data_IF_583780995532
#
_entry.id   IF_583780995532
#
_cell.length_a   1.000
_cell.length_b   1.000
_cell.length_c   1.000
_cell.angle_alpha   90.00
_cell.angle_beta   90.00
_cell.angle_gamma   90.00
#
_symmetry.space_group_name_H-M   'P 1'
#
loop_
_entity.id
_entity.type
_entity.pdbx_description
1 polymer ?
#
# COMPACT_ATOMS: atom_id res chain seq x y z
N UNK A 1 -17.12 13.73 -1.05
CA UNK A 1 -16.07 14.62 -0.28
C UNK A 1 -14.77 13.65 -0.04
N UNK A 2 -13.76 13.59 -0.30
CA UNK A 2 -12.78 12.80 -0.28
C UNK A 2 -12.02 13.25 1.20
N UNK A 3 -12.17 11.73 1.61
CA UNK A 3 -11.78 12.00 3.17
C UNK A 3 -10.24 12.02 2.85
N UNK A 4 -10.15 13.39 4.42
CA UNK A 4 -9.10 13.66 3.84
C UNK A 4 -8.08 13.79 5.63
N UNK A 5 -6.76 12.68 5.60
CA UNK A 5 -6.54 12.60 6.47
C UNK A 5 -5.42 13.50 7.34
N UNK A 6 -5.82 14.10 8.48
CA UNK A 6 -4.84 15.41 8.97
C UNK A 6 -3.73 15.14 10.20
N UNK A 7 -2.83 16.27 10.10
CA UNK A 7 -1.84 16.16 11.90
C UNK A 7 -1.95 17.02 11.84
N UNK A 8 -2.71 17.74 12.61
CA UNK A 8 -2.58 19.11 13.56
C UNK A 8 -1.57 20.19 13.88
N UNK A 9 -0.88 18.97 14.35
CA UNK A 9 0.21 19.85 15.23
C UNK A 9 1.60 19.91 14.16
N UNK A 10 1.47 18.60 13.62
CA UNK A 10 2.34 18.21 11.81
C UNK A 10 2.08 19.06 10.90
N UNK A 11 0.83 19.86 11.25
CA UNK A 11 0.50 20.15 10.15
C UNK A 11 0.78 19.96 8.16
N UNK A 12 0.34 18.59 8.81
CA UNK A 12 0.17 17.69 7.48
C UNK A 12 -0.75 17.07 7.37
N UNK A 13 -1.41 16.87 6.01
CA UNK A 13 -2.38 16.83 5.25
C UNK A 13 -2.11 15.88 3.99
N UNK A 14 -3.42 14.80 3.90
CA UNK A 14 -3.12 13.84 2.79
C UNK A 14 -4.25 13.52 2.13
N UNK A 15 -4.84 13.48 0.89
CA UNK A 15 -5.88 12.95 0.63
C UNK A 15 -5.54 11.74 -0.15
N UNK A 16 -6.82 11.10 -0.61
CA UNK A 16 -6.58 9.66 -1.77
C UNK A 16 -5.57 9.95 -3.16
N UNK A 17 -6.25 11.30 -3.56
CA UNK A 17 -5.39 11.96 -4.54
C UNK A 17 -4.08 12.32 -4.50
N UNK A 18 -3.60 12.88 -3.22
CA UNK A 18 -1.91 13.34 -3.45
C UNK A 18 -1.54 12.37 -2.36
N UNK A 19 -1.43 10.69 -2.23
CA UNK A 19 -1.33 9.90 -1.90
C UNK A 19 0.55 9.52 -2.71
N UNK A 20 0.69 8.91 -2.40
CA UNK A 20 2.30 8.97 -3.46
C UNK A 20 2.21 7.04 -3.32
N UNK A 21 2.92 6.73 -4.50
CA UNK A 21 3.57 5.55 -4.76
C UNK A 21 4.28 4.78 -3.33
N UNK A 22 5.32 5.68 -3.15
CA UNK A 22 5.73 5.77 -2.06
C UNK A 22 5.11 4.85 -0.62
N UNK A 23 4.38 6.35 -0.59
CA UNK A 23 3.64 6.00 0.80
C UNK A 23 2.89 4.68 0.30
N UNK A 24 2.38 4.24 -0.49
CA UNK A 24 1.19 3.01 -1.02
C UNK A 24 1.99 2.13 0.03
N UNK A 25 3.28 1.84 -1.12
CA UNK A 25 4.25 0.49 -0.49
C UNK A 25 4.45 0.43 0.74
N UNK A 26 4.90 1.91 1.67
CA UNK A 26 4.90 2.02 3.01
C UNK A 26 3.61 1.78 3.68
N UNK A 27 2.46 1.84 3.33
CA UNK A 27 1.56 1.76 4.26
C UNK A 27 1.25 0.12 4.01
N UNK A 28 1.72 -0.75 2.84
CA UNK A 28 1.18 -2.22 2.54
C UNK A 28 2.83 -3.29 3.61
N UNK A 29 3.92 -2.14 3.66
CA UNK A 29 4.87 -3.15 4.79
C UNK A 29 4.38 -2.63 5.95
N UNK A 30 3.67 -1.59 6.63
CA UNK A 30 3.43 -1.25 7.67
C UNK A 30 2.37 -2.11 8.18
N UNK A 31 1.47 -2.49 7.51
CA UNK A 31 0.00 -3.25 8.14
C UNK A 31 0.53 -4.80 7.77
N UNK A 32 2.01 -5.40 7.67
CA UNK A 32 2.09 -6.35 7.42
C UNK A 32 2.88 -6.66 8.88
N UNK A 33 3.62 -5.43 9.80
CA UNK A 33 3.80 -5.69 11.06
C UNK A 33 2.57 -5.48 12.13
N UNK A 34 1.72 -4.31 11.12
CA UNK A 34 0.29 -4.43 12.82
C UNK A 34 0.02 -5.27 12.78
N UNK A 35 -0.03 -6.20 11.68
CA UNK A 35 -1.47 -7.47 11.48
C UNK A 35 -0.42 -8.46 12.32
N UNK A 36 1.09 -8.76 12.19
CA UNK A 36 2.06 -9.43 12.84
C UNK A 36 2.18 -9.44 14.40
N UNK A 37 1.61 -7.98 15.27
CA UNK A 37 2.06 -7.83 16.45
C UNK A 37 1.50 -8.16 16.91
N UNK A 38 1.94 -9.24 18.25
CA UNK A 38 2.12 -10.19 19.51
C UNK A 38 0.83 -9.30 20.31
N UNK A 39 1.09 -8.19 20.55
CA UNK A 39 0.74 -7.30 21.49
C UNK A 39 -0.25 -6.04 21.05
N UNK A 40 -1.45 -5.62 21.88
CA UNK A 40 -1.94 -4.47 21.46
C UNK A 40 -1.55 -3.44 21.54
N UNK A 41 -0.62 -3.33 22.67
CA UNK A 41 0.88 -2.09 22.59
C UNK A 41 1.95 -2.30 21.57
N UNK A 42 2.20 -3.47 20.75
CA UNK A 42 3.20 -3.79 19.60
C UNK A 42 2.20 -2.96 18.40
N UNK A 43 0.46 -2.82 18.56
CA UNK A 43 0.12 -2.74 17.37
C UNK A 43 -0.41 -1.41 17.59
N UNK A 44 -0.02 -0.71 18.18
CA UNK A 44 -0.46 0.96 18.78
C UNK A 44 1.27 1.71 18.00
N UNK A 45 1.93 0.86 18.90
CA UNK A 45 3.22 1.38 18.43
C UNK A 45 3.70 1.77 16.39
N UNK A 46 3.41 0.59 16.29
CA UNK A 46 3.42 0.24 14.60
C UNK A 46 2.11 1.58 13.85
N UNK A 47 1.20 1.45 14.35
CA UNK A 47 0.26 2.53 13.57
C UNK A 47 1.01 4.06 14.28
N UNK A 48 1.71 4.28 14.98
CA UNK A 48 1.96 5.25 15.41
C UNK A 48 3.41 5.83 14.37
N UNK A 49 4.02 4.47 14.29
CA UNK A 49 4.99 4.73 12.98
C UNK A 49 4.87 4.80 11.76
N UNK A 50 3.36 3.96 11.62
CA UNK A 50 3.06 4.59 10.74
C UNK A 50 2.62 5.73 9.70
N UNK A 51 2.26 6.29 10.68
CA UNK A 51 1.73 7.77 10.75
C UNK A 51 3.04 8.84 10.71
N UNK A 52 3.65 8.57 11.26
CA UNK A 52 5.26 8.90 11.46
C UNK A 52 5.73 9.07 10.41
N UNK A 53 5.90 7.86 9.37
CA UNK A 53 6.80 7.13 8.30
C UNK A 53 5.89 8.28 7.30
N UNK A 54 4.24 8.08 7.25
CA UNK A 54 3.28 8.03 6.18
C UNK A 54 3.72 10.03 5.96
N UNK A 55 3.42 10.45 6.68
CA UNK A 55 3.44 12.09 6.85
C UNK A 55 5.10 12.61 6.86
N UNK A 56 6.07 11.86 7.08
CA UNK A 56 7.55 11.89 7.10
C UNK A 56 7.95 13.08 8.13
N UNK A 57 7.02 12.71 8.71
CA UNK A 57 7.46 13.41 10.56
C UNK A 57 8.39 12.57 11.70
N UNK A 58 8.36 13.44 12.38
CA UNK A 58 9.42 12.76 13.56
C UNK A 58 8.17 11.83 14.52
N UNK A 59 8.84 10.95 15.34
CA UNK A 59 7.98 10.45 16.85
C UNK A 59 7.50 11.14 17.55
N UNK A 60 8.28 12.28 17.73
CA UNK A 60 8.49 13.47 18.38
C UNK A 60 7.09 14.25 18.35
N UNK A 61 6.95 14.64 17.09
CA UNK A 61 5.64 15.24 16.76
C UNK A 61 4.38 14.34 16.67
N UNK A 62 4.19 13.17 16.49
CA UNK A 62 3.46 12.24 16.57
C UNK A 62 2.86 12.22 18.02
N UNK A 63 3.98 12.01 18.92
CA UNK A 63 3.34 11.99 20.57
C UNK A 63 2.93 13.33 21.14
N UNK A 64 3.13 14.15 20.16
CA UNK A 64 2.63 15.64 20.56
C UNK A 64 1.12 15.93 20.21
N UNK A 65 0.42 15.51 19.17
CA UNK A 65 -0.86 15.52 19.10
C UNK A 65 -1.63 14.80 19.96
N UNK A 66 -2.98 15.08 19.70
CA UNK A 66 -4.10 14.68 21.20
C UNK A 66 -4.03 13.17 20.56
N UNK A 67 -4.40 12.44 21.59
CA UNK A 67 -4.99 10.62 21.36
C UNK A 67 -6.06 10.89 20.34
N UNK A 68 -7.37 12.18 20.58
CA UNK A 68 -8.23 11.82 19.79
C UNK A 68 -8.30 11.83 17.80
N UNK A 69 -7.33 12.97 18.15
CA UNK A 69 -6.53 13.15 16.21
C UNK A 69 -5.94 11.95 15.61
N UNK A 70 -4.71 11.16 16.52
CA UNK A 70 -4.51 9.94 16.22
C UNK A 70 -5.24 9.34 16.09
N UNK A 71 -5.70 9.00 16.77
CA UNK A 71 -7.29 7.99 16.04
C UNK A 71 -7.77 7.92 14.88
N UNK A 72 -8.07 9.70 14.86
CA UNK A 72 -9.28 10.06 13.56
C UNK A 72 -8.03 10.13 12.77
N UNK A 73 -7.22 9.95 12.44
CA UNK A 73 -5.98 10.14 11.54
C UNK A 73 -5.77 8.63 10.73
N UNK A 74 -5.64 7.80 12.05
CA UNK A 74 -4.85 6.56 11.60
C UNK A 74 -6.48 5.79 11.18
N UNK A 75 -7.44 6.13 11.64
CA UNK A 75 -8.91 5.33 10.86
C UNK A 75 -9.37 6.18 9.63
N UNK A 76 -9.16 7.16 9.23
CA UNK A 76 -9.03 7.65 8.00
C UNK A 76 -8.01 7.64 6.89
N UNK A 77 -6.54 7.38 7.45
CA UNK A 77 -5.77 7.60 6.45
C UNK A 77 -5.95 5.39 6.28
N UNK A 78 -6.43 4.10 7.55
CA UNK A 78 -6.81 2.98 7.09
C UNK A 78 -7.93 2.94 6.07
N UNK A 79 -9.14 3.62 6.03
CA UNK A 79 -10.24 3.47 5.01
C UNK A 79 -10.00 4.58 3.57
N UNK A 80 -8.99 5.33 3.52
CA UNK A 80 -8.67 5.71 2.52
C UNK A 80 -7.81 5.03 1.50
N UNK A 81 -6.97 4.64 2.43
CA UNK A 81 -6.07 3.49 1.88
C UNK A 81 -6.95 1.82 1.05
N UNK A 82 -7.21 1.57 2.11
CA UNK A 82 -8.17 0.19 1.67
C UNK A 82 -9.27 0.29 1.12
N UNK A 83 -9.91 1.40 1.12
CA UNK A 83 -11.59 1.60 0.34
C UNK A 83 -11.26 2.17 -1.35
N UNK A 84 -10.09 2.98 -1.18
CA UNK A 84 -9.89 3.94 -2.24
C UNK A 84 -8.83 3.47 -2.99
N UNK A 85 -7.78 4.08 -2.80
CA UNK A 85 -6.20 4.06 -3.19
C UNK A 85 -6.00 2.58 -3.81
N UNK A 86 -5.92 1.59 -2.53
CA UNK A 86 -5.43 0.11 -3.46
C UNK A 86 -6.30 -0.34 -3.86
N UNK A 87 -7.95 -0.26 -3.98
CA UNK A 87 -8.81 -1.10 -4.74
C UNK A 87 -8.27 -0.38 -6.45
N UNK A 88 -7.55 0.44 -6.20
CA UNK A 88 -7.07 1.29 -8.06
C UNK A 88 -6.36 0.78 -8.79
N UNK A 89 -5.43 0.17 -7.21
CA UNK A 89 -3.70 -0.32 -7.97
C UNK A 89 -4.53 -1.51 -8.64
N UNK A 90 -5.45 -2.44 -7.46
CA UNK A 90 -5.44 -4.10 -7.84
C UNK A 90 -6.52 -3.46 -9.15
N UNK A 91 -7.28 -2.67 -9.50
CA UNK A 91 -8.06 -2.76 -10.88
C UNK A 91 -7.17 -2.15 -12.08
N UNK A 92 -5.77 -1.78 -12.00
CA UNK A 92 -5.38 -1.26 -13.23
C UNK A 92 -4.18 -1.81 -12.92
N UNK A 93 -3.96 -3.27 -11.85
CA UNK A 93 -2.62 -4.25 -11.90
C UNK A 93 -2.95 -5.65 -13.61
N UNK A 94 -2.02 -5.70 -14.02
CA UNK A 94 -2.02 -6.86 -15.11
C UNK A 94 -2.46 -8.01 -14.74
N UNK A 95 -3.59 -8.88 -14.96
CA UNK A 95 -3.74 -10.10 -14.59
C UNK A 95 -2.76 -11.04 -14.29
N UNK A 96 -2.30 -11.58 -13.34
CA UNK A 96 -1.04 -12.33 -13.53
C UNK A 96 -1.33 -13.70 -14.36
N UNK A 97 -0.10 -13.19 -14.74
CA UNK A 97 0.56 -14.63 -15.32
C UNK A 97 -0.32 -15.46 -15.48
N UNK A 98 -1.39 -16.22 -15.79
CA UNK A 98 -1.93 -17.41 -16.40
C UNK A 98 -0.96 -19.05 -15.28
N UNK A 99 -1.15 -19.26 -13.94
CA UNK A 99 -0.31 -19.83 -13.59
C UNK A 99 0.38 -21.29 -14.24
N UNK A 100 1.49 -21.18 -14.17
CA UNK A 100 2.26 -22.22 -15.56
C UNK A 100 1.94 -23.65 -14.93
N UNK A 101 1.32 -24.18 -15.36
CA UNK A 101 0.84 -25.64 -15.48
C UNK A 101 1.85 -26.08 -13.96
N UNK A 102 1.27 -26.43 -13.39
CA UNK A 102 1.63 -26.57 -11.72
C UNK A 102 2.81 -27.95 -12.14
N UNK A 103 4.09 -27.70 -12.06
CA UNK A 103 4.79 -28.59 -12.48
C UNK A 103 5.07 -29.73 -11.41
N UNK A 104 4.92 -31.30 -12.02
CA UNK A 104 4.62 -32.41 -11.04
C UNK A 104 5.54 -32.19 -9.10
N UNK A 105 6.80 -31.38 -9.46
CA UNK A 105 7.27 -31.46 -8.29
C UNK A 105 6.91 -29.64 -7.30
N UNK A 106 6.01 -28.81 -8.11
CA UNK A 106 5.42 -28.10 -7.48
C UNK A 106 4.71 -28.58 -5.91
N UNK A 107 3.64 -29.67 -6.49
CA UNK A 107 2.89 -30.33 -5.35
C UNK A 107 3.83 -30.87 -4.11
N UNK A 108 5.11 -31.30 -4.87
CA UNK A 108 5.76 -31.85 -3.76
C UNK A 108 6.40 -31.05 -2.38
N UNK A 109 6.53 -29.65 -3.07
CA UNK A 109 6.96 -28.47 -2.35
C UNK A 109 5.58 -27.75 -1.33
N UNK A 110 4.28 -27.75 -2.32
CA UNK A 110 3.00 -27.71 -1.36
C UNK A 110 2.95 -28.68 -0.29
N UNK A 111 2.64 -30.04 -0.61
CA UNK A 111 2.84 -30.62 0.65
C UNK A 111 3.89 -30.52 2.09
N UNK A 112 5.03 -30.27 1.69
CA UNK A 112 6.13 -30.29 2.81
C UNK A 112 5.65 -28.76 3.61
N UNK A 113 5.59 -27.81 2.89
CA UNK A 113 4.66 -26.38 3.57
C UNK A 113 3.41 -26.39 4.11
N UNK A 114 2.21 -27.01 3.49
CA UNK A 114 1.19 -27.57 3.85
C UNK A 114 1.78 -28.76 5.24
N UNK A 115 2.68 -29.18 5.71
CA UNK A 115 2.95 -30.03 7.19
C UNK A 115 4.14 -28.75 8.12
N UNK A 116 4.61 -28.30 7.56
CA UNK A 116 5.14 -27.06 8.11
C UNK A 116 4.16 -25.82 9.09
N UNK A 117 3.28 -25.98 8.41
CA UNK A 117 1.95 -25.56 8.93
C UNK A 117 1.29 -23.80 9.57
N UNK A 118 2.29 -22.92 8.24
CA UNK A 118 2.22 -21.92 8.35
C UNK A 118 1.78 -21.02 7.41
N UNK A 119 0.99 -21.06 6.36
CA UNK A 119 0.85 -20.26 5.46
C UNK A 119 -0.37 -18.85 6.11
N UNK A 120 0.17 -17.90 6.36
CA UNK A 120 -0.25 -16.95 7.07
C UNK A 120 -0.87 -15.67 6.19
N UNK A 121 -2.35 -16.57 5.87
CA UNK A 121 -2.78 -15.75 4.32
C UNK A 121 -3.11 -14.30 4.62
N UNK A 122 -3.05 -13.62 6.11
CA UNK A 122 -2.84 -12.27 6.30
C UNK A 122 -1.49 -11.64 5.74
N UNK A 123 -0.25 -11.96 5.84
CA UNK A 123 0.85 -11.19 5.12
C UNK A 123 1.03 -12.03 3.20
N UNK A 124 0.13 -12.63 3.12
CA UNK A 124 -0.07 -12.28 1.86
C UNK A 124 -0.94 -11.68 0.96
N UNK A 125 -2.14 -11.20 1.73
CA UNK A 125 -2.65 -10.27 1.37
C UNK A 125 -1.83 -8.43 1.41
N UNK A 126 -1.47 -8.54 2.32
CA UNK A 126 -0.24 -7.08 2.19
C UNK A 126 0.58 -7.12 0.89
N UNK A 127 1.34 -8.40 0.52
CA UNK A 127 1.90 -8.49 -0.09
C UNK A 127 1.35 -8.40 -1.49
N UNK A 128 0.41 -9.04 -2.20
CA UNK A 128 -0.43 -8.79 -3.42
C UNK A 128 -0.68 -7.35 -3.15
N UNK A 129 -1.29 -6.71 -2.43
CA UNK A 129 -0.91 -5.29 -2.19
C UNK A 129 -0.04 -4.60 -2.83
N UNK A 130 1.33 -4.80 -2.40
CA UNK A 130 2.08 -4.29 -2.17
C UNK A 130 2.96 -4.77 -3.83
N UNK A 131 2.74 -5.80 -4.70
CA UNK A 131 3.05 -6.12 -5.77
C UNK A 131 2.12 -5.48 -6.63
N UNK A 132 0.68 -5.22 -6.65
CA UNK A 132 0.17 -4.38 -7.30
C UNK A 132 0.29 -2.95 -7.56
N UNK A 133 0.62 -2.90 -6.47
CA UNK A 133 1.41 -1.59 -6.03
C UNK A 133 2.67 -0.87 -7.56
N UNK A 134 3.36 -2.39 -7.05
CA UNK A 134 5.03 -2.15 -7.95
C UNK A 134 4.56 -2.57 -9.75
N UNK A 135 3.32 -3.52 -9.94
CA UNK A 135 3.13 -3.55 -10.97
C UNK A 135 2.86 -2.38 -12.37
N UNK A 136 1.81 -1.73 -11.64
CA UNK A 136 1.38 -0.54 -11.99
C UNK A 136 2.62 0.85 -12.02
N UNK A 137 3.08 0.61 -11.18
CA UNK A 137 4.42 1.60 -11.20
C UNK A 137 5.73 1.38 -11.78
N UNK A 138 5.75 0.15 -12.23
CA UNK A 138 6.11 -0.85 -13.57
C UNK A 138 6.01 -0.07 -15.03
N UNK A 139 4.64 -0.66 -14.88
CA UNK A 139 3.31 0.18 -16.21
C UNK A 139 3.85 1.58 -16.44
N UNK A 140 3.69 2.77 -15.43
CA UNK A 140 4.17 3.80 -15.79
C UNK A 140 5.25 3.99 -16.09
N UNK A 141 6.02 4.02 -15.26
CA UNK A 141 7.41 4.05 -15.76
C UNK A 141 7.82 3.81 -17.12
N UNK A 142 7.46 2.68 -17.57
CA UNK A 142 7.56 2.04 -19.29
C UNK A 142 6.48 3.20 -20.30
N UNK A 143 5.81 3.52 -19.52
CA UNK A 143 4.22 4.53 -20.84
C UNK A 143 4.72 5.72 -20.61
N UNK A 144 4.90 6.68 -19.20
CA UNK A 144 5.32 7.84 -19.03
C UNK A 144 7.24 8.43 -19.35
N UNK A 145 7.80 7.01 -19.19
CA UNK A 145 8.88 7.17 -19.45
C UNK A 145 10.10 7.92 -18.86
N UNK A 146 9.20 7.57 -17.36
CA UNK A 146 10.07 8.47 -15.80
C UNK A 146 11.20 7.59 -15.49
N UNK A 147 11.67 8.54 -14.26
CA UNK A 147 12.60 7.53 -13.74
C UNK A 147 11.76 6.51 -12.40
N UNK A 148 12.40 5.40 -11.99
CA UNK A 148 11.71 4.84 -10.85
C UNK A 148 11.65 5.93 -9.76
N UNK A 149 12.29 6.74 -9.51
CA UNK A 149 12.20 7.79 -8.52
C UNK A 149 11.32 8.75 -8.56
N UNK A 150 11.03 9.24 -9.81
CA UNK A 150 9.96 10.53 -10.05
C UNK A 150 8.75 9.51 -10.21
N UNK A 151 8.36 8.46 -10.93
CA UNK A 151 7.45 7.51 -10.32
C UNK A 151 6.42 7.25 -9.21
N UNK A 152 7.48 7.24 -8.47
CA UNK A 152 7.72 6.83 -6.79
C UNK A 152 7.21 8.50 -5.82
N UNK A 153 7.70 8.76 -6.48
CA UNK A 153 6.85 10.63 -5.68
C UNK A 153 5.90 11.02 -6.60
N UNK A 154 5.17 11.13 -7.36
CA UNK A 154 4.25 11.25 -8.37
C UNK A 154 2.88 11.08 -7.25
N UNK A 155 2.14 11.98 -7.15
CA UNK A 155 1.02 11.35 -6.45
C UNK A 155 -0.25 10.74 -7.65
N UNK A 156 -0.58 9.57 -6.78
CA UNK A 156 -1.52 8.36 -7.49
C UNK A 156 -2.46 8.61 -8.18
N UNK A 157 -3.42 9.79 -8.10
CA UNK A 157 -4.45 9.62 -8.72
C UNK A 157 -3.66 10.54 -10.15
N UNK A 158 -3.16 10.68 -10.03
CA UNK A 158 -2.18 11.56 -11.44
C UNK A 158 -1.81 10.77 -12.02
N UNK A 159 -0.76 9.59 -11.17
CA UNK A 159 -0.19 8.42 -12.22
C UNK A 159 -1.28 7.38 -12.62
N UNK A 160 -2.58 7.08 -11.92
CA UNK A 160 -3.21 6.45 -12.76
C UNK A 160 -4.08 6.74 -13.48
N UNK A 161 -4.72 8.17 -13.28
CA UNK A 161 -5.09 8.25 -14.47
C UNK A 161 -4.57 8.93 -16.12
N UNK A 162 -3.21 8.86 -15.72
CA UNK A 162 -2.33 8.72 -17.43
C UNK A 162 -2.49 6.94 -18.19
N UNK A 163 -1.51 6.23 -16.64
CA UNK A 163 -1.80 4.87 -16.92
C UNK A 163 -3.48 4.25 -18.04
N UNK A 164 -4.74 4.86 -16.65
CA UNK A 164 -5.47 4.41 -17.20
C UNK A 164 -5.92 4.30 -19.04
N UNK A 165 -5.63 5.69 -19.08
CA UNK A 165 -5.73 6.58 -20.31
C UNK A 165 -4.63 5.75 -21.24
N UNK A 166 -3.48 5.78 -21.17
CA UNK A 166 -2.42 4.58 -22.44
C UNK A 166 -3.03 3.58 -22.18
N UNK A 167 -3.91 2.57 -21.46
CA UNK A 167 -4.58 1.32 -21.61
C UNK A 167 -5.48 1.06 -22.43
N UNK A 168 -6.49 2.06 -22.31
CA UNK A 168 -7.55 2.56 -23.27
C UNK A 168 -7.61 2.47 -24.87
N UNK A 169 -6.01 3.56 -25.30
CA UNK A 169 -5.26 3.92 -26.26
C UNK A 169 -4.91 2.82 -26.88
N UNK A 170 -4.16 2.17 -26.11
CA UNK A 170 -3.04 0.86 -26.76
C UNK A 170 -4.06 -0.37 -26.92
N UNK A 171 -5.33 -0.76 -26.36
CA UNK A 171 -5.76 -2.00 -27.14
C UNK A 171 -6.85 -1.53 -28.73
N UNK A 172 -6.40 -0.29 -28.83
CA UNK A 172 -7.29 0.28 -30.85
C UNK A 172 -5.99 0.07 -31.80
#
# INVERSE_FOLDING_TARGET
>A
MTPEVELQRAGACSTAETVTVLQARLYCDSMRRIEAAKTSGQAVRENLQLLADFFNTSRRVIYSESVDDLLLAAKTLHFTMQQIVLPKFAALSPEPPEPIEKSIFDDYDAEQDAQAGYVDETADRWLICKQNVEAVTRLAIRVLRESYTDAQREPLGRLLEYVAYEIEHTEK
#
